data_IF_326277731946
#
_entry.id   IF_326277731946
#
_cell.length_a   1.000
_cell.length_b   1.000
_cell.length_c   1.000
_cell.angle_alpha   90.00
_cell.angle_beta   90.00
_cell.angle_gamma   90.00
#
_symmetry.space_group_name_H-M   'P 1'
#
loop_
_entity.id
_entity.type
_entity.pdbx_description
1 polymer ?
#
# COMPACT_ATOMS: atom_id res chain seq x y z
N UNK A 1 12.80 -14.12 3.73
CA UNK A 1 13.42 -13.80 4.65
C UNK A 1 14.92 -14.09 4.48
N UNK A 2 15.77 -13.07 4.25
CA UNK A 2 17.40 -13.29 4.72
C UNK A 2 17.92 -13.54 6.15
N UNK A 3 19.04 -13.76 6.07
CA UNK A 3 20.16 -14.18 7.41
C UNK A 3 19.91 -12.80 8.10
N UNK A 4 20.18 -11.57 7.28
CA UNK A 4 20.50 -10.27 8.15
C UNK A 4 19.13 -9.47 8.52
N UNK A 5 18.35 -9.89 7.38
CA UNK A 5 16.93 -9.11 7.76
C UNK A 5 16.38 -9.92 9.40
N UNK A 6 16.41 -11.73 9.24
CA UNK A 6 16.23 -12.74 10.33
C UNK A 6 17.02 -11.69 11.42
N UNK A 7 18.38 -11.68 11.58
CA UNK A 7 19.07 -11.11 12.56
C UNK A 7 19.01 -10.20 12.74
N UNK A 8 18.29 -8.83 12.45
CA UNK A 8 17.73 -7.60 12.69
C UNK A 8 16.53 -7.96 13.29
N UNK A 9 15.39 -8.56 13.14
CA UNK A 9 14.31 -8.77 13.81
C UNK A 9 14.37 -9.36 15.07
N UNK A 10 15.26 -10.51 15.09
CA UNK A 10 15.61 -10.85 16.92
C UNK A 10 16.22 -9.82 17.70
N UNK A 11 17.30 -9.17 16.73
CA UNK A 11 18.16 -8.18 17.58
C UNK A 11 17.10 -7.06 18.12
N UNK A 12 16.37 -6.56 17.39
CA UNK A 12 15.57 -5.30 17.68
C UNK A 12 14.25 -5.94 18.17
N UNK A 13 13.81 -7.06 18.21
CA UNK A 13 12.50 -7.47 18.44
C UNK A 13 11.64 -6.55 17.76
N UNK A 14 11.59 -6.39 16.60
CA UNK A 14 10.35 -5.39 16.10
C UNK A 14 9.96 -6.17 14.52
N UNK A 15 8.97 -5.48 14.21
CA UNK A 15 9.12 -5.46 12.80
C UNK A 15 8.94 -4.40 12.08
N UNK A 16 9.68 -4.71 10.73
CA UNK A 16 10.23 -3.39 9.76
C UNK A 16 9.16 -3.29 8.88
N UNK A 17 8.10 -1.93 8.69
CA UNK A 17 7.10 -1.53 8.09
C UNK A 17 7.70 -0.67 6.63
N UNK A 18 7.59 -0.97 5.77
CA UNK A 18 7.88 -0.14 4.12
C UNK A 18 7.04 0.73 3.98
N UNK A 19 7.48 1.81 3.63
CA UNK A 19 6.30 3.28 3.30
C UNK A 19 5.95 2.94 1.46
N UNK A 20 4.50 2.87 2.19
CA UNK A 20 4.03 2.59 0.36
C UNK A 20 4.21 2.96 -0.27
N UNK A 21 4.81 4.25 -0.96
CA UNK A 21 5.34 5.03 -1.87
C UNK A 21 6.96 4.66 -2.60
N UNK A 22 7.34 3.49 -1.31
CA UNK A 22 8.58 2.94 -1.69
C UNK A 22 8.26 1.13 -1.95
N UNK A 23 7.81 0.85 -2.32
CA UNK A 23 6.96 -0.54 -2.84
C UNK A 23 7.68 -0.66 -4.30
N UNK A 24 8.33 -2.16 -5.27
CA UNK A 24 8.44 -2.19 -6.36
C UNK A 24 6.84 -1.71 -6.86
N UNK A 25 5.88 -2.47 -6.84
CA UNK A 25 4.57 -1.80 -7.29
C UNK A 25 4.31 -0.31 -7.44
N UNK A 26 4.23 0.19 -8.74
CA UNK A 26 4.38 1.73 -8.82
C UNK A 26 2.82 2.18 -9.09
N UNK A 27 1.83 1.20 -8.47
CA UNK A 27 0.19 1.49 -8.32
C UNK A 27 -0.10 0.89 -7.06
N UNK A 28 0.74 0.88 -6.48
CA UNK A 28 0.25 0.25 -4.65
C UNK A 28 0.00 1.61 -4.13
N UNK A 29 -1.32 1.97 -3.40
CA UNK A 29 -1.51 2.95 -3.03
C UNK A 29 -1.91 4.38 -3.89
N UNK A 30 -1.90 3.83 -5.22
CA UNK A 30 -3.07 4.55 -6.42
C UNK A 30 -4.24 4.79 -6.74
N UNK A 31 -4.80 6.07 -7.15
CA UNK A 31 -6.43 6.77 -7.17
C UNK A 31 -6.29 6.28 -8.74
N UNK A 32 -7.00 5.56 -8.91
CA UNK A 32 -7.35 5.08 -10.83
C UNK A 32 -8.91 6.42 -11.30
N UNK A 33 -9.07 6.43 -12.27
CA UNK A 33 -10.30 7.13 -12.90
C UNK A 33 -11.00 8.44 -12.59
N UNK A 34 -9.49 8.89 -12.12
CA UNK A 34 -9.83 10.47 -11.89
C UNK A 34 -9.95 11.15 -12.78
N UNK A 35 -8.18 11.35 -13.82
CA UNK A 35 -8.36 11.48 -14.94
C UNK A 35 -9.71 11.16 -16.00
N UNK A 36 -10.23 9.96 -16.35
CA UNK A 36 -11.27 9.69 -17.28
C UNK A 36 -12.74 10.33 -16.72
N UNK A 37 -12.65 10.28 -15.18
CA UNK A 37 -13.74 11.27 -14.92
C UNK A 37 -14.15 12.54 -15.17
N UNK A 38 -12.57 13.15 -15.39
CA UNK A 38 -12.62 14.81 -16.00
C UNK A 38 -12.59 15.14 -17.42
N UNK A 39 -12.15 13.51 -18.08
CA UNK A 39 -12.42 13.61 -19.68
C UNK A 39 -13.74 13.97 -20.10
N UNK A 40 -14.39 12.66 -19.00
CA UNK A 40 -16.01 12.57 -19.15
C UNK A 40 -17.13 14.11 -18.96
N UNK A 41 -16.15 15.09 -18.15
CA UNK A 41 -16.82 16.39 -17.73
C UNK A 41 -16.08 17.02 -19.22
N UNK A 42 -14.75 17.20 -19.37
CA UNK A 42 -15.19 18.02 -20.32
C UNK A 42 -15.84 17.46 -21.80
N UNK A 43 -15.60 16.82 -22.16
CA UNK A 43 -16.83 16.00 -23.59
C UNK A 43 -18.09 16.27 -23.14
N UNK A 44 -18.57 16.84 -21.94
CA UNK A 44 -19.85 16.85 -21.45
C UNK A 44 -20.95 17.89 -22.06
N UNK A 45 -22.01 17.92 -22.40
CA UNK A 45 -22.75 19.00 -23.39
C UNK A 45 -23.05 19.77 -22.81
N UNK A 46 -22.84 20.99 -22.78
CA UNK A 46 -23.67 22.03 -21.61
C UNK A 46 -24.31 23.76 -21.97
N UNK A 47 -24.92 23.83 -21.34
CA UNK A 47 -25.95 25.02 -21.53
C UNK A 47 -25.63 26.15 -21.98
N UNK A 48 -24.12 26.36 -21.71
CA UNK A 48 -23.09 27.49 -22.20
C UNK A 48 -22.32 27.21 -21.67
N UNK A 49 -20.85 28.12 -22.12
CA UNK A 49 -19.47 27.95 -22.00
C UNK A 49 -19.25 28.15 -20.44
N UNK A 50 -19.66 29.55 -19.71
CA UNK A 50 -19.31 30.22 -18.52
C UNK A 50 -20.02 28.77 -17.51
N UNK A 51 -21.20 28.31 -17.58
CA UNK A 51 -21.25 27.31 -16.78
C UNK A 51 -20.34 25.46 -16.92
N UNK A 52 -19.50 25.30 -17.97
CA UNK A 52 -18.48 24.86 -18.89
C UNK A 52 -17.46 24.53 -18.01
N UNK A 53 -16.89 26.49 -17.87
CA UNK A 53 -15.51 26.70 -17.40
C UNK A 53 -15.66 26.96 -15.80
N UNK A 54 -16.79 27.03 -15.08
CA UNK A 54 -17.15 26.98 -13.62
C UNK A 54 -16.89 25.60 -13.73
N UNK A 55 -17.40 24.64 -13.57
CA UNK A 55 -17.54 22.96 -13.33
C UNK A 55 -16.21 22.20 -13.61
N UNK A 56 -15.35 22.71 -15.00
CA UNK A 56 -14.09 22.45 -14.75
C UNK A 56 -13.13 23.02 -13.99
N UNK A 57 -13.45 23.88 -13.94
CA UNK A 57 -12.51 24.63 -12.73
C UNK A 57 -12.66 24.07 -11.55
N UNK A 58 -13.76 23.72 -10.96
CA UNK A 58 -14.13 22.73 -9.36
C UNK A 58 -13.50 20.95 -10.00
N UNK A 59 -13.89 20.73 -10.87
CA UNK A 59 -13.53 19.64 -11.37
C UNK A 59 -11.54 19.36 -11.43
N UNK A 60 -10.89 20.25 -11.72
CA UNK A 60 -9.66 20.38 -11.96
C UNK A 60 -8.95 20.96 -10.47
N UNK A 61 -9.75 21.34 -9.70
CA UNK A 61 -9.40 21.53 -8.25
C UNK A 61 -9.53 19.93 -7.25
N UNK A 62 -10.60 19.71 -7.65
CA UNK A 62 -10.52 18.41 -6.59
C UNK A 62 -9.72 17.32 -7.25
N UNK A 63 -9.62 17.02 -8.49
CA UNK A 63 -8.66 16.34 -9.23
C UNK A 63 -7.19 16.55 -8.18
N UNK A 64 -6.31 17.91 -8.43
CA UNK A 64 -4.93 18.29 -7.60
C UNK A 64 -5.52 18.29 -5.72
N UNK A 65 -6.56 18.16 -5.62
CA UNK A 65 -6.34 18.23 -3.86
C UNK A 65 -6.31 16.74 -3.65
N UNK A 66 -7.22 15.53 -4.57
CA UNK A 66 -7.38 14.23 -4.06
C UNK A 66 -5.31 14.20 -4.28
N UNK A 67 -5.46 14.18 -5.63
CA UNK A 67 -3.85 13.31 -5.98
C UNK A 67 -2.87 13.94 -5.04
N UNK A 68 -2.82 15.28 -4.65
CA UNK A 68 -1.88 16.26 -3.14
C UNK A 68 -2.16 14.81 -2.27
N UNK A 69 -3.59 14.69 -1.61
CA UNK A 69 -4.08 13.72 -0.58
C UNK A 69 -3.23 12.14 -0.35
N UNK A 70 -3.50 11.55 -2.00
CA UNK A 70 -2.84 10.75 -1.97
C UNK A 70 -1.40 10.23 -1.93
N UNK A 71 -0.85 11.36 -2.72
CA UNK A 71 0.87 11.40 -2.01
C UNK A 71 1.07 11.77 -0.97
N UNK A 72 0.50 12.38 -0.19
CA UNK A 72 0.99 12.54 1.26
C UNK A 72 0.38 10.97 1.76
N UNK A 73 -0.74 10.36 1.42
CA UNK A 73 -0.94 8.63 2.25
C UNK A 73 0.01 7.83 1.93
N UNK A 74 0.69 7.82 0.59
CA UNK A 74 1.80 6.85 0.19
C UNK A 74 2.69 7.35 1.24
N UNK A 75 3.34 8.19 1.58
CA UNK A 75 4.56 8.36 2.37
C UNK A 75 4.07 8.54 4.12
N UNK A 76 2.59 8.53 4.54
CA UNK A 76 2.47 7.96 5.39
C UNK A 76 1.75 7.08 5.50
N UNK A 77 1.84 6.28 5.01
CA UNK A 77 1.50 4.68 5.45
C UNK A 77 2.35 3.79 5.07
N UNK A 78 2.51 3.11 6.22
CA UNK A 78 3.54 2.14 6.67
C UNK A 78 2.89 0.65 6.27
N UNK A 79 3.49 -0.13 5.57
CA UNK A 79 3.12 -1.84 5.66
C UNK A 79 3.91 -2.59 5.58
N UNK A 80 3.64 -3.66 6.26
CA UNK A 80 3.88 -5.12 6.50
C UNK A 80 3.31 -6.50 6.09
N UNK A 81 3.71 -7.10 4.55
CA UNK A 81 2.33 -7.97 4.13
C UNK A 81 3.03 -9.46 4.73
N UNK A 82 2.16 -10.51 4.92
CA UNK A 82 2.42 -11.79 5.15
C UNK A 82 1.59 -12.60 4.69
N UNK A 83 1.95 -14.19 4.35
CA UNK A 83 1.28 -15.10 3.15
C UNK A 83 0.78 -15.76 4.16
N UNK A 84 -0.62 -16.03 3.92
CA UNK A 84 -0.61 -17.19 4.86
C UNK A 84 -1.69 -18.43 4.23
N UNK A 85 -0.61 -19.51 3.79
CA UNK A 85 -0.94 -20.41 3.61
C UNK A 85 -0.49 -21.60 4.46
N UNK A 86 -1.48 -22.50 4.07
CA UNK A 86 -0.61 -23.96 4.83
C UNK A 86 0.50 -24.88 4.38
N UNK A 87 0.44 -24.36 3.16
CA UNK A 87 2.14 -25.02 2.54
C UNK A 87 2.85 -23.95 1.63
N UNK A 88 4.59 -24.30 1.83
CA UNK A 88 5.39 -23.04 1.63
C UNK A 88 5.22 -23.17 0.02
N UNK A 89 5.31 -22.34 -0.69
CA UNK A 89 5.50 -21.96 -2.08
C UNK A 89 6.84 -22.00 -3.29
N UNK A 90 7.06 -22.70 -3.60
CA UNK A 90 8.19 -22.48 -4.39
C UNK A 90 8.70 -21.46 -5.25
N UNK A 91 7.00 -20.72 -6.00
CA UNK A 91 7.17 -19.55 -6.65
C UNK A 91 7.23 -18.29 -6.25
N UNK A 92 6.85 -18.85 -4.52
CA UNK A 92 7.32 -17.35 -3.39
C UNK A 92 8.89 -17.36 -2.84
N UNK A 93 8.96 -18.38 -2.81
CA UNK A 93 10.95 -18.72 -2.73
C UNK A 93 11.15 -17.90 -3.87
N UNK A 94 11.41 -18.44 -4.78
CA UNK A 94 11.66 -17.65 -6.17
C UNK A 94 11.67 -15.92 -6.46
N UNK A 95 10.32 -15.33 -5.47
CA UNK A 95 10.25 -14.02 -5.30
C UNK A 95 10.85 -13.24 -5.08
N UNK A 96 10.91 -13.54 -3.54
CA UNK A 96 11.11 -12.98 -2.33
C UNK A 96 12.76 -13.35 -2.04
N UNK A 97 13.53 -14.17 -2.71
CA UNK A 97 15.08 -14.38 -2.01
C UNK A 97 15.60 -13.84 -3.48
N UNK A 98 16.82 -13.77 -3.09
CA UNK A 98 18.09 -13.55 -4.18
C UNK A 98 19.01 -14.22 -3.95
N UNK A 99 18.60 -15.38 -3.18
CA UNK A 99 19.95 -16.44 -3.09
C UNK A 99 19.27 -17.69 -2.86
N UNK A 100 19.73 -18.77 -2.71
CA UNK A 100 19.00 -20.49 -2.76
C UNK A 100 19.08 -20.20 -1.14
N UNK A 101 19.89 -19.02 -0.15
CA UNK A 101 19.32 -19.36 1.54
C UNK A 101 18.18 -18.28 1.90
N UNK A 102 17.27 -18.99 1.93
CA UNK A 102 15.78 -18.36 2.58
C UNK A 102 15.75 -18.82 4.21
N UNK A 103 14.99 -17.83 4.79
CA UNK A 103 14.18 -18.48 5.84
C UNK A 103 13.24 -18.21 5.90
N UNK A 104 12.16 -19.69 6.44
CA UNK A 104 10.89 -18.79 6.32
C UNK A 104 10.48 -18.59 8.13
N UNK A 105 9.80 -17.62 8.60
CA UNK A 105 9.35 -17.53 9.91
C UNK A 105 7.22 -17.84 9.28
N UNK A 106 7.74 -18.69 10.59
CA UNK A 106 5.69 -19.00 10.55
C UNK A 106 5.36 -19.15 11.88
N UNK A 107 4.65 -18.55 11.99
CA UNK A 107 3.47 -17.72 13.18
C UNK A 107 1.71 -18.01 12.86
N UNK A 108 1.22 -17.91 13.49
CA UNK A 108 -0.25 -17.36 13.31
C UNK A 108 -0.93 -16.10 13.18
N UNK A 109 -1.72 -16.09 12.69
CA UNK A 109 -2.34 -14.49 12.77
C UNK A 109 -2.68 -13.78 14.15
N UNK A 110 -2.97 -14.72 15.02
CA UNK A 110 -3.69 -14.65 16.58
C UNK A 110 -2.37 -14.37 17.20
N UNK A 111 -1.29 -15.26 16.74
CA UNK A 111 0.07 -15.10 17.67
C UNK A 111 1.00 -13.63 17.43
N UNK A 112 1.09 -13.35 15.97
CA UNK A 112 1.12 -12.06 15.08
C UNK A 112 0.72 -11.35 15.55
N UNK A 113 -0.84 -10.98 16.17
CA UNK A 113 -1.57 -9.98 16.25
C UNK A 113 -1.60 -9.38 17.64
N UNK A 114 -1.44 -10.50 18.25
CA UNK A 114 -1.20 -10.52 19.97
C UNK A 114 0.67 -9.62 20.66
N UNK A 115 1.13 -9.79 19.35
CA UNK A 115 2.81 -9.71 19.53
C UNK A 115 2.83 -8.21 19.36
N UNK A 116 1.74 -7.42 18.55
CA UNK A 116 1.42 -6.01 18.27
C UNK A 116 0.48 -5.38 19.20
N UNK A 117 -0.24 -5.77 19.87
CA UNK A 117 -1.35 -5.90 20.96
C UNK A 117 0.04 -4.55 21.93
N UNK A 118 0.81 -4.34 22.68
CA UNK A 118 2.10 -3.96 23.01
C UNK A 118 2.71 -2.49 22.60
N UNK A 119 2.37 -2.60 21.20
CA UNK A 119 3.16 -1.35 20.66
C UNK A 119 1.93 -0.31 21.02
N UNK A 120 3.09 1.23 21.16
CA UNK A 120 2.15 2.17 21.46
C UNK A 120 1.88 2.98 20.11
N UNK A 121 2.18 2.65 18.77
CA UNK A 121 1.69 2.66 17.43
C UNK A 121 -0.16 2.52 17.29
N UNK A 122 -0.35 2.63 16.35
CA UNK A 122 -2.26 2.86 16.13
C UNK A 122 -1.66 1.52 14.59
N UNK A 123 -1.84 0.34 14.78
CA UNK A 123 -1.31 -0.38 13.99
C UNK A 123 -2.98 -1.31 13.89
N UNK A 124 -3.06 -1.61 12.63
CA UNK A 124 -4.28 -1.58 11.90
C UNK A 124 -3.91 -2.96 11.04
N UNK A 125 -4.20 -4.37 11.71
CA UNK A 125 -3.92 -5.64 11.18
C UNK A 125 -5.07 -6.37 10.71
N UNK A 126 -5.11 -7.30 9.25
CA UNK A 126 -6.66 -7.55 8.91
C UNK A 126 -5.60 -8.87 8.04
N UNK A 127 -6.82 -10.06 7.56
CA UNK A 127 -6.62 -10.94 6.75
C UNK A 127 -7.50 -10.88 5.52
N UNK A 128 -7.02 -10.60 4.30
CA UNK A 128 -7.76 -10.06 3.33
C UNK A 128 -8.03 -11.91 2.73
N UNK A 129 -9.10 -12.46 2.59
CA UNK A 129 -9.14 -13.39 1.60
C UNK A 129 -9.82 -13.51 0.51
#
# INVERSE_FOLDING_TARGET
>A
MDFIKLVSLISTQSLYFRRSDKFKDVFEGKIFGLEDRYKTLEDGNYPNEKLKEDILYGAKSMVQLIEGKVKNERITTFINCWHLNEYESAAMWDLYLKSNEGIAIQTTFDKMKKSLEMCEEGIIIGIFK
#
